data_IF_578144265503
#
_entry.id   IF_578144265503
#
_cell.length_a   1.000
_cell.length_b   1.000
_cell.length_c   1.000
_cell.angle_alpha   90.00
_cell.angle_beta   90.00
_cell.angle_gamma   90.00
#
_symmetry.space_group_name_H-M   'P 1'
#
loop_
_entity.id
_entity.type
_entity.pdbx_description
1 polymer ?
#
# COMPACT_ATOMS: atom_id res chain seq x y z
N UNK A 1 -16.01 -65.23 -3.29
CA UNK A 1 -14.32 -64.86 -3.08
C UNK A 1 -14.41 -63.95 -2.00
N UNK A 2 -13.24 -64.34 -1.15
CA UNK A 2 -12.81 -63.38 -0.44
C UNK A 2 -11.66 -62.71 -0.65
N UNK A 3 -11.40 -61.59 0.13
CA UNK A 3 -10.14 -60.90 0.89
C UNK A 3 -10.31 -59.15 -0.30
N UNK A 4 -10.17 -58.21 0.51
CA UNK A 4 -9.52 -58.03 2.04
C UNK A 4 -8.93 -56.10 2.08
N UNK A 5 -9.14 -55.72 2.93
CA UNK A 5 -8.29 -54.69 3.00
C UNK A 5 -6.97 -54.49 3.42
N UNK A 6 -6.32 -53.74 3.28
CA UNK A 6 -5.10 -53.00 4.10
C UNK A 6 -5.30 -51.74 4.22
N UNK A 7 -5.79 -50.58 5.32
CA UNK A 7 -4.42 -50.19 6.34
C UNK A 7 -3.55 -48.68 5.80
N UNK A 8 -3.38 -47.88 5.77
CA UNK A 8 -2.84 -46.67 6.09
C UNK A 8 -1.55 -46.94 6.52
N UNK A 9 -0.54 -46.03 6.15
CA UNK A 9 1.30 -46.02 6.80
C UNK A 9 1.63 -44.52 6.56
N UNK A 10 2.17 -44.30 7.12
CA UNK A 10 3.22 -43.05 7.54
C UNK A 10 4.42 -42.39 6.51
N UNK A 11 4.52 -41.38 6.58
CA UNK A 11 5.21 -40.50 5.91
C UNK A 11 6.46 -40.25 7.07
N UNK A 12 7.47 -40.82 6.94
CA UNK A 12 8.66 -40.79 7.84
C UNK A 12 9.39 -39.12 7.14
N UNK A 13 10.13 -38.08 8.47
CA UNK A 13 10.88 -36.92 8.36
C UNK A 13 12.07 -38.00 8.30
N UNK A 14 13.21 -38.03 7.04
CA UNK A 14 15.04 -37.90 7.33
C UNK A 14 15.51 -36.69 6.54
N UNK A 15 16.60 -36.01 7.01
CA UNK A 15 17.44 -35.29 6.55
C UNK A 15 18.46 -34.44 7.29
N UNK A 16 18.66 -34.69 8.41
CA UNK A 16 19.39 -33.84 8.90
C UNK A 16 21.38 -34.47 8.85
N UNK A 17 22.41 -33.75 8.17
CA UNK A 17 23.65 -34.37 8.10
C UNK A 17 24.22 -33.66 9.10
N UNK A 18 25.92 -34.48 9.67
CA UNK A 18 25.81 -34.97 10.89
C UNK A 18 26.56 -34.32 11.65
N UNK A 19 26.87 -34.00 13.25
CA UNK A 19 28.13 -33.47 13.84
C UNK A 19 29.18 -34.66 14.04
N UNK A 20 30.15 -33.85 14.08
CA UNK A 20 32.01 -34.74 14.49
C UNK A 20 31.61 -34.11 15.23
N UNK A 21 32.01 -35.61 16.16
CA UNK A 21 32.58 -34.99 17.93
C UNK A 21 34.20 -36.05 17.52
N UNK A 22 35.06 -35.30 17.69
CA UNK A 22 36.42 -35.92 18.05
C UNK A 22 37.09 -35.30 19.50
N UNK A 23 37.09 -35.73 20.36
CA UNK A 23 37.64 -35.92 21.63
C UNK A 23 39.80 -35.60 21.29
N UNK A 24 40.03 -35.29 22.44
CA UNK A 24 41.09 -35.86 23.48
C UNK A 24 41.99 -34.24 23.92
N UNK A 25 41.81 -34.90 25.21
CA UNK A 25 42.94 -34.20 26.17
C UNK A 25 43.21 -33.04 26.82
N UNK A 26 43.17 -32.77 27.91
CA UNK A 26 43.99 -33.11 28.90
C UNK A 26 43.91 -31.66 30.40
N UNK A 27 43.62 -32.54 31.53
CA UNK A 27 43.37 -31.52 32.41
C UNK A 27 44.56 -30.42 32.40
N UNK A 28 44.63 -29.65 32.98
CA UNK A 28 45.50 -28.74 33.91
C UNK A 28 44.81 -27.28 34.34
N UNK A 29 44.91 -27.11 35.81
CA UNK A 29 43.98 -26.36 36.32
C UNK A 29 44.96 -25.30 36.51
N UNK A 30 44.12 -23.73 36.18
CA UNK A 30 44.14 -22.50 36.76
C UNK A 30 43.75 -21.91 37.65
N UNK A 31 44.25 -21.40 38.50
CA UNK A 31 43.87 -20.83 39.75
C UNK A 31 43.27 -19.19 39.34
N UNK A 32 42.07 -18.80 40.16
CA UNK A 32 41.94 -17.21 39.64
C UNK A 32 42.91 -16.49 40.07
N UNK A 33 43.30 -16.00 39.54
CA UNK A 33 44.19 -14.58 39.64
C UNK A 33 43.60 -13.30 40.12
N UNK A 34 43.39 -13.29 41.23
CA UNK A 34 42.61 -11.75 42.41
C UNK A 34 43.41 -10.66 41.95
N UNK A 35 42.80 -10.41 40.65
CA UNK A 35 44.01 -8.77 40.39
C UNK A 35 43.59 -7.59 42.23
N UNK A 36 44.52 -7.40 42.86
CA UNK A 36 44.79 -6.52 43.83
C UNK A 36 43.69 -5.35 43.01
N UNK A 37 42.92 -4.57 43.64
CA UNK A 37 42.42 -3.36 42.99
C UNK A 37 43.69 -2.25 43.89
N UNK A 38 44.04 -2.02 43.37
CA UNK A 38 44.91 -0.88 43.38
C UNK A 38 43.72 -0.06 43.51
N UNK A 39 43.76 0.72 44.97
CA UNK A 39 42.86 2.15 44.70
C UNK A 39 43.93 3.07 44.43
N UNK A 40 43.86 3.73 43.01
CA UNK A 40 44.49 4.94 42.66
C UNK A 40 44.07 5.75 43.33
N UNK A 41 44.51 6.48 43.95
CA UNK A 41 44.06 7.59 44.96
C UNK A 41 44.53 9.11 43.83
N UNK A 42 43.25 9.25 43.33
CA UNK A 42 43.49 10.60 42.54
C UNK A 42 43.30 11.73 43.00
N UNK A 43 44.00 12.17 44.18
CA UNK A 43 44.08 13.18 44.44
C UNK A 43 45.49 14.46 44.19
N UNK A 44 45.89 14.49 43.14
CA UNK A 44 46.51 15.09 42.20
C UNK A 44 45.90 17.08 42.36
N UNK A 45 45.61 17.67 42.59
CA UNK A 45 45.31 18.91 43.49
C UNK A 45 45.37 19.57 41.47
N UNK A 46 46.63 19.17 40.91
CA UNK A 46 46.69 19.70 39.33
C UNK A 46 45.84 18.70 38.41
N UNK A 47 45.93 17.73 39.08
CA UNK A 47 44.34 17.01 38.12
C UNK A 47 42.93 17.62 38.06
N UNK A 48 42.82 17.71 39.15
CA UNK A 48 41.02 18.49 39.59
C UNK A 48 41.18 19.28 39.04
N UNK A 49 42.18 20.45 38.95
CA UNK A 49 42.21 21.57 38.28
C UNK A 49 42.03 21.56 36.66
N UNK A 50 42.98 20.45 36.31
CA UNK A 50 42.74 20.22 35.01
C UNK A 50 41.50 20.09 34.24
N UNK A 51 40.81 18.96 35.26
CA UNK A 51 39.68 18.06 35.13
C UNK A 51 38.46 19.70 35.11
N UNK A 52 38.47 20.11 35.91
CA UNK A 52 37.39 21.39 36.37
C UNK A 52 37.51 21.93 35.27
N UNK A 53 38.51 22.50 34.57
CA UNK A 53 38.74 23.49 33.80
C UNK A 53 38.15 22.95 32.68
N UNK A 54 38.40 21.68 31.67
CA UNK A 54 38.08 20.72 31.22
C UNK A 54 36.59 20.94 30.82
N UNK A 55 35.59 20.24 32.15
CA UNK A 55 34.22 20.42 32.17
C UNK A 55 33.83 21.87 32.07
N UNK A 56 34.38 22.81 32.78
CA UNK A 56 34.13 24.28 32.65
C UNK A 56 33.69 24.95 30.88
N UNK A 57 35.18 24.38 30.32
CA UNK A 57 35.03 24.38 28.64
C UNK A 57 34.06 23.70 28.28
N UNK A 58 34.02 22.64 28.45
CA UNK A 58 32.80 21.74 27.51
C UNK A 58 31.28 22.14 27.97
N UNK A 59 30.90 22.90 29.42
CA UNK A 59 29.98 23.33 29.76
C UNK A 59 29.52 24.52 29.26
N UNK A 60 30.80 25.16 28.90
CA UNK A 60 30.83 26.56 28.09
C UNK A 60 30.19 26.48 26.20
N UNK A 61 30.96 25.48 26.11
CA UNK A 61 31.00 25.08 24.39
C UNK A 61 29.17 24.59 24.52
N UNK A 62 28.94 23.58 25.11
CA UNK A 62 27.25 23.99 25.16
C UNK A 62 26.36 24.38 25.48
N UNK A 63 27.14 25.38 26.72
CA UNK A 63 25.79 26.15 26.31
C UNK A 63 25.81 27.61 25.52
N UNK A 64 27.35 28.07 24.75
CA UNK A 64 27.27 28.60 23.47
C UNK A 64 26.26 27.38 21.80
N UNK A 65 26.69 26.12 22.03
CA UNK A 65 25.58 25.55 20.99
C UNK A 65 24.30 26.24 21.42
N UNK A 66 23.76 25.73 22.73
CA UNK A 66 22.12 25.38 22.91
C UNK A 66 21.83 26.93 23.18
N UNK A 67 22.82 28.13 23.44
CA UNK A 67 22.41 29.59 22.95
C UNK A 67 22.54 29.92 21.54
N UNK A 68 23.58 29.31 21.29
CA UNK A 68 23.36 30.01 19.31
C UNK A 68 22.24 28.71 18.61
N UNK A 69 21.82 27.77 19.16
CA UNK A 69 20.51 27.33 18.71
C UNK A 69 19.51 28.07 18.99
N UNK A 70 19.40 29.14 19.73
CA UNK A 70 18.23 30.11 19.52
C UNK A 70 18.51 31.15 18.52
N UNK A 71 17.60 30.15 17.80
CA UNK A 71 17.13 31.01 16.33
C UNK A 71 17.17 29.84 15.12
N UNK A 72 17.10 28.76 15.28
CA UNK A 72 16.32 27.51 14.42
C UNK A 72 15.34 28.29 14.28
N UNK A 73 14.50 28.59 12.99
CA UNK A 73 13.64 28.80 13.17
C UNK A 73 13.20 27.11 12.48
N UNK A 74 11.71 26.89 13.29
CA UNK A 74 11.27 25.87 12.71
C UNK A 74 10.91 26.55 11.25
N UNK A 75 11.29 25.85 10.17
CA UNK A 75 10.94 25.95 8.92
C UNK A 75 9.35 25.83 8.83
N UNK A 76 8.89 26.98 9.11
CA UNK A 76 7.65 27.19 8.68
C UNK A 76 7.38 26.37 7.27
N UNK A 77 6.50 25.46 7.29
CA UNK A 77 6.45 24.31 5.99
C UNK A 77 6.10 25.47 5.15
N UNK A 78 6.75 25.55 4.15
CA UNK A 78 6.40 26.66 3.46
C UNK A 78 4.92 26.14 2.19
N UNK A 79 4.14 26.61 2.50
CA UNK A 79 2.97 26.01 1.54
C UNK A 79 3.73 25.48 0.29
N UNK A 80 3.94 24.60 -0.30
CA UNK A 80 4.54 23.91 -1.54
C UNK A 80 3.22 24.17 -2.42
N UNK A 81 3.15 25.11 -3.13
CA UNK A 81 2.53 25.57 -4.15
C UNK A 81 3.13 24.72 -5.03
N UNK A 82 2.64 24.14 -5.27
CA UNK A 82 2.94 22.46 -6.02
C UNK A 82 2.73 23.22 -7.44
N UNK A 83 4.12 23.81 -8.20
CA UNK A 83 4.17 24.16 -9.36
C UNK A 83 4.21 23.12 -9.94
N UNK A 84 3.02 22.77 -10.63
CA UNK A 84 2.82 21.32 -11.21
C UNK A 84 3.67 22.14 -12.86
N UNK A 85 4.67 21.23 -13.83
CA UNK A 85 5.06 21.74 -14.53
C UNK A 85 4.25 22.44 -15.57
N UNK A 86 4.40 23.05 -16.47
CA UNK A 86 2.94 23.43 -17.83
C UNK A 86 2.88 22.25 -18.60
N UNK A 87 2.05 21.68 -17.83
CA UNK A 87 1.07 20.69 -18.97
C UNK A 87 0.64 20.40 -20.26
N UNK A 88 0.91 20.01 -21.14
CA UNK A 88 0.03 20.38 -22.43
C UNK A 88 -1.20 20.27 -22.64
N UNK A 89 -1.65 21.04 -23.78
CA UNK A 89 -2.95 21.56 -23.82
C UNK A 89 -3.90 20.37 -23.73
N UNK A 90 -3.61 19.32 -24.28
CA UNK A 90 -4.51 18.32 -23.92
C UNK A 90 -4.68 17.10 -22.71
N UNK A 91 -3.93 17.73 -21.79
CA UNK A 91 -3.29 17.13 -20.75
C UNK A 91 -4.74 16.95 -19.61
N UNK A 92 -5.38 16.34 -19.39
CA UNK A 92 -6.40 16.68 -18.55
C UNK A 92 -6.50 17.48 -17.08
N UNK A 93 -7.26 18.36 -16.74
CA UNK A 93 -7.51 18.94 -16.26
C UNK A 93 -7.19 18.69 -14.81
N UNK A 94 -6.52 18.64 -13.90
CA UNK A 94 -6.53 18.59 -12.00
C UNK A 94 -6.85 19.41 -11.41
N UNK A 95 -8.26 20.25 -11.53
CA UNK A 95 -8.18 20.66 -10.25
C UNK A 95 -8.96 20.35 -8.90
N UNK A 96 -8.05 20.73 -7.76
CA UNK A 96 -8.79 20.09 -6.50
C UNK A 96 -10.12 20.13 -6.23
N UNK A 97 -11.26 19.66 -6.09
CA UNK A 97 -12.49 19.55 -5.19
C UNK A 97 -12.67 18.99 -3.68
N UNK A 98 -13.32 19.70 -2.83
CA UNK A 98 -13.67 19.12 -1.47
C UNK A 98 -14.70 18.10 -2.04
N UNK A 99 -14.93 17.06 -1.77
CA UNK A 99 -16.89 16.49 -1.64
C UNK A 99 -17.09 15.57 0.01
N UNK A 100 -18.07 15.45 0.28
CA UNK A 100 -18.50 14.69 1.04
C UNK A 100 -19.22 13.16 0.32
N UNK A 101 -18.75 12.25 0.77
CA UNK A 101 -19.63 10.83 0.30
C UNK A 101 -20.34 10.44 1.08
N UNK A 102 -21.51 10.22 -0.23
CA UNK A 102 -22.96 9.79 0.61
C UNK A 102 -23.35 8.81 -0.44
N UNK A 103 -23.90 7.42 0.04
CA UNK A 103 -24.38 6.35 -0.26
C UNK A 103 -25.40 6.65 -1.10
N UNK A 104 -25.34 6.33 -2.57
CA UNK A 104 -25.82 6.61 -4.02
C UNK A 104 -27.07 5.53 -4.18
N UNK A 105 -27.86 4.73 -4.10
CA UNK A 105 -28.87 3.92 -3.90
C UNK A 105 -28.83 3.71 -5.41
N UNK A 106 -28.67 4.21 -6.45
CA UNK A 106 -28.28 3.95 -8.15
C UNK A 106 -27.08 3.31 -8.18
N UNK A 107 -26.01 3.72 -7.33
CA UNK A 107 -24.92 2.94 -7.88
C UNK A 107 -24.67 1.85 -6.59
N UNK A 108 -25.59 1.69 -6.01
CA UNK A 108 -25.34 0.64 -4.88
C UNK A 108 -26.68 -0.53 -4.70
N UNK A 109 -26.94 -0.78 -5.91
CA UNK A 109 -27.74 -2.03 -6.39
C UNK A 109 -27.75 -2.96 -6.95
N UNK A 110 -28.55 -4.00 -7.06
CA UNK A 110 -28.21 -4.68 -8.46
C UNK A 110 -28.62 -4.00 -9.48
N UNK A 111 -28.39 -4.74 -10.86
CA UNK A 111 -28.32 -3.81 -11.68
C UNK A 111 -29.83 -3.90 -12.33
N UNK A 112 -30.22 -2.92 -12.72
CA UNK A 112 -31.97 -2.43 -13.40
C UNK A 112 -31.87 -1.75 -14.18
N UNK A 113 -32.86 -0.72 -14.82
CA UNK A 113 -32.98 0.08 -16.19
C UNK A 113 -32.11 1.48 -15.25
N UNK A 114 -32.89 1.30 -13.89
CA UNK A 114 -32.15 3.13 -12.85
C UNK A 114 -30.96 3.11 -13.26
N UNK A 115 -30.31 1.62 -12.27
CA UNK A 115 -28.46 1.55 -12.02
C UNK A 115 -27.91 1.58 -13.23
N UNK A 116 -28.44 0.55 -14.51
CA UNK A 116 -27.58 0.81 -15.47
C UNK A 116 -27.47 2.07 -16.47
N UNK A 117 -28.51 3.01 -16.35
CA UNK A 117 -28.69 4.18 -16.93
C UNK A 117 -27.12 4.89 -15.96
N UNK A 118 -27.74 5.03 -14.62
CA UNK A 118 -26.53 5.95 -13.71
C UNK A 118 -25.20 5.50 -13.87
N UNK A 119 -24.93 4.40 -14.12
CA UNK A 119 -23.27 3.72 -14.05
C UNK A 119 -23.03 4.64 -15.82
N UNK A 120 -23.67 4.36 -16.41
CA UNK A 120 -23.42 4.76 -18.24
C UNK A 120 -22.90 6.11 -18.18
N UNK A 121 -23.94 6.93 -17.36
CA UNK A 121 -24.09 8.32 -16.85
C UNK A 121 -22.64 8.57 -16.54
N UNK A 122 -21.43 7.58 -15.93
CA UNK A 122 -20.12 8.27 -15.30
C UNK A 122 -19.29 8.42 -16.71
N UNK A 123 -19.19 7.43 -17.42
CA UNK A 123 -17.94 7.86 -18.79
C UNK A 123 -18.97 9.10 -19.43
N UNK A 124 -18.64 9.72 -19.75
CA UNK A 124 -18.71 11.38 -20.86
C UNK A 124 -18.74 10.29 -22.07
N UNK A 125 -19.73 11.31 -23.16
CA UNK A 125 -19.52 11.00 -24.55
C UNK A 125 -18.15 10.34 -24.96
N UNK A 126 -18.43 9.36 -26.07
CA UNK A 126 -17.16 8.81 -26.48
C UNK A 126 -16.39 8.09 -25.61
N UNK A 127 -17.27 7.30 -24.38
CA UNK A 127 -16.15 6.64 -23.46
C UNK A 127 -15.31 6.83 -22.55
N UNK A 128 -14.84 8.62 -23.01
CA UNK A 128 -13.69 8.97 -22.17
C UNK A 128 -12.01 9.27 -23.03
N UNK A 129 -12.53 8.12 -24.50
CA UNK A 129 -10.98 8.46 -25.68
C UNK A 129 -11.12 9.82 -25.52
N UNK A 130 -10.31 10.66 -25.60
CA UNK A 130 -9.56 11.71 -26.16
C UNK A 130 -8.21 11.69 -27.29
N UNK A 131 -8.41 12.44 -28.18
CA UNK A 131 -7.48 12.43 -29.61
C UNK A 131 -6.91 13.29 -28.69
N UNK A 132 -4.99 13.26 -29.43
CA UNK A 132 -3.71 13.49 -29.08
C UNK A 132 -3.39 13.64 -29.83
N UNK A 133 -2.84 15.11 -30.25
CA UNK A 133 -1.78 15.48 -31.37
C UNK A 133 -0.35 15.36 -30.91
N UNK A 134 0.47 14.92 -32.10
CA UNK A 134 1.93 14.76 -31.83
C UNK A 134 2.62 16.37 -31.84
N UNK A 135 1.88 17.26 -30.76
CA UNK A 135 2.48 18.72 -31.34
C UNK A 135 3.86 18.57 -29.60
N UNK A 136 3.18 18.43 -29.02
CA UNK A 136 4.40 17.83 -27.91
C UNK A 136 4.86 16.59 -28.00
N UNK A 137 6.53 16.64 -27.94
CA UNK A 137 6.90 15.29 -27.70
C UNK A 137 6.18 14.46 -26.54
N UNK A 138 5.86 13.33 -27.01
CA UNK A 138 4.94 12.95 -25.95
C UNK A 138 6.20 11.33 -25.46
N UNK A 139 6.41 11.13 -24.44
CA UNK A 139 6.79 10.41 -23.64
C UNK A 139 6.99 9.21 -24.58
N UNK A 140 7.97 8.22 -24.04
CA UNK A 140 8.71 6.85 -24.90
C UNK A 140 7.19 5.87 -24.09
N UNK A 141 6.64 5.48 -24.74
CA UNK A 141 4.98 4.97 -24.40
C UNK A 141 5.01 3.61 -24.40
N UNK A 142 4.42 2.30 -24.00
CA UNK A 142 4.75 0.97 -24.35
C UNK A 142 3.26 0.91 -25.60
N UNK A 143 4.02 0.84 -26.61
CA UNK A 143 3.19 0.25 -28.04
C UNK A 143 2.71 1.50 -28.69
N UNK A 144 3.18 2.83 -28.46
CA UNK A 144 2.87 4.09 -29.39
C UNK A 144 3.86 4.13 -30.32
N UNK A 145 2.98 4.38 -31.01
CA UNK A 145 3.47 4.84 -32.95
C UNK A 145 4.19 6.33 -33.13
N UNK A 146 5.16 6.85 -32.60
CA UNK A 146 5.96 7.92 -33.06
C UNK A 146 5.44 8.50 -34.32
N UNK A 147 5.36 7.68 -35.34
CA UNK A 147 5.40 8.46 -36.58
C UNK A 147 3.80 8.49 -37.13
N UNK A 148 2.92 8.02 -36.36
CA UNK A 148 1.47 8.60 -36.59
C UNK A 148 1.15 10.25 -36.10
N UNK A 149 0.42 10.94 -37.01
CA UNK A 149 -0.10 12.36 -36.96
C UNK A 149 -0.96 12.53 -35.39
N UNK A 150 -1.75 11.72 -35.41
CA UNK A 150 -2.77 11.67 -33.88
C UNK A 150 -2.29 10.10 -33.47
N UNK A 151 -3.16 10.63 -31.67
CA UNK A 151 -3.37 9.14 -31.01
C UNK A 151 -4.40 9.39 -30.26
N UNK A 152 -5.05 8.05 -29.82
CA UNK A 152 -5.95 7.84 -28.98
C UNK A 152 -5.41 7.15 -27.53
N UNK A 153 -6.08 8.20 -26.64
CA UNK A 153 -5.63 7.85 -25.04
C UNK A 153 -7.30 7.53 -24.30
N UNK A 154 -7.28 7.31 -23.16
CA UNK A 154 -8.18 7.77 -22.38
C UNK A 154 -7.63 7.78 -21.03
N UNK A 155 -8.52 8.62 -20.28
CA UNK A 155 -7.74 8.75 -18.33
C UNK A 155 -8.27 7.31 -17.92
N UNK A 156 -7.05 6.82 -17.03
CA UNK A 156 -6.72 5.38 -16.75
C UNK A 156 -8.45 5.72 -15.74
N UNK A 157 -9.18 6.47 -14.88
CA UNK A 157 -10.07 6.68 -13.80
C UNK A 157 -11.50 6.27 -14.61
N UNK A 158 -11.48 5.84 -16.09
CA UNK A 158 -12.41 5.74 -17.04
C UNK A 158 -12.31 3.98 -17.11
N UNK A 159 -10.88 3.60 -17.31
CA UNK A 159 -11.01 2.39 -17.01
C UNK A 159 -11.46 1.44 -15.74
N UNK A 160 -10.76 2.28 -14.58
CA UNK A 160 -10.58 1.80 -13.07
C UNK A 160 -12.72 1.89 -13.19
N UNK A 161 -13.29 2.86 -13.39
CA UNK A 161 -15.40 2.94 -13.62
C UNK A 161 -15.28 1.17 -14.29
N UNK A 162 -15.10 1.20 -15.43
CA UNK A 162 -15.37 0.09 -16.10
C UNK A 162 -15.41 -1.41 -15.28
N UNK A 163 -14.18 -1.34 -14.87
CA UNK A 163 -13.55 -2.99 -14.40
C UNK A 163 -14.43 -3.22 -12.80
N UNK A 164 -14.53 -1.94 -12.13
CA UNK A 164 -15.46 -1.51 -11.37
C UNK A 164 -16.91 -2.34 -11.43
N UNK A 165 -17.75 -1.63 -12.20
CA UNK A 165 -18.87 -2.12 -13.09
C UNK A 165 -19.09 -3.74 -13.48
N UNK A 166 -17.96 -4.20 -14.13
CA UNK A 166 -17.62 -5.56 -14.91
C UNK A 166 -17.99 -6.19 -14.03
N UNK A 167 -17.17 -5.97 -12.50
CA UNK A 167 -16.96 -7.05 -11.61
C UNK A 167 -18.52 -7.01 -10.75
N UNK A 168 -19.29 -6.04 -10.47
CA UNK A 168 -20.42 -6.03 -10.22
C UNK A 168 -21.68 -6.44 -10.64
N UNK A 169 -21.59 -6.47 -12.27
CA UNK A 169 -22.49 -7.41 -13.33
C UNK A 169 -22.33 -8.53 -13.52
N UNK A 170 -20.37 -9.24 -13.51
CA UNK A 170 -20.43 -10.60 -13.17
C UNK A 170 -20.93 -11.44 -11.99
N UNK A 171 -20.78 -10.84 -11.04
CA UNK A 171 -21.26 -11.20 -9.41
C UNK A 171 -22.94 -11.36 -9.72
N UNK A 172 -23.73 -10.49 -10.52
CA UNK A 172 -24.97 -10.52 -10.52
C UNK A 172 -25.35 -12.20 -11.05
N UNK A 173 -25.07 -11.37 -12.38
CA UNK A 173 -25.26 -12.69 -13.39
C UNK A 173 -24.63 -13.99 -12.61
N UNK A 174 -23.50 -14.66 -11.78
CA UNK A 174 -23.33 -15.39 -11.31
C UNK A 174 -24.53 -16.11 -10.19
N UNK A 175 -25.06 -15.27 -9.73
CA UNK A 175 -26.17 -15.04 -8.86
C UNK A 175 -27.52 -15.97 -9.62
N UNK A 176 -27.55 -15.11 -10.80
CA UNK A 176 -28.68 -15.71 -11.19
C UNK A 176 -28.67 -16.79 -11.48
N UNK A 177 -27.49 -17.21 -11.69
CA UNK A 177 -27.26 -18.74 -12.56
C UNK A 177 -27.42 -20.14 -11.24
N UNK A 178 -26.99 -19.44 -10.31
CA UNK A 178 -26.33 -20.38 -9.77
C UNK A 178 -27.42 -20.68 -8.51
N UNK A 179 -28.32 -19.59 -8.29
CA UNK A 179 -29.35 -20.00 -7.11
C UNK A 179 -30.68 -20.05 -7.67
N UNK A 180 -31.47 -19.58 -8.75
CA UNK A 180 -31.95 -19.21 -9.57
C UNK A 180 -32.68 -17.87 -9.00
N UNK A 181 -33.98 -17.27 -9.15
CA UNK A 181 -34.38 -15.73 -9.02
C UNK A 181 -34.35 -16.20 -7.54
N UNK A 182 -34.51 -17.07 -6.56
CA UNK A 182 -35.08 -17.15 -4.89
C UNK A 182 -34.45 -17.82 -3.87
N UNK A 183 -32.95 -18.34 -3.76
CA UNK A 183 -32.33 -18.25 -3.21
C UNK A 183 -31.41 -17.40 -3.01
N UNK A 184 -31.78 -16.54 -1.98
CA UNK A 184 -30.54 -15.44 -1.39
C UNK A 184 -29.64 -16.08 -0.35
N UNK A 185 -28.18 -16.75 -1.19
CA UNK A 185 -27.33 -17.39 -0.45
C UNK A 185 -26.76 -16.09 0.16
N UNK A 186 -26.89 -15.56 1.13
CA UNK A 186 -26.07 -14.49 2.29
C UNK A 186 -25.03 -15.95 1.85
N UNK A 187 -23.66 -15.34 2.19
CA UNK A 187 -22.45 -16.11 2.35
C UNK A 187 -22.67 -16.58 3.66
N UNK A 188 -22.81 -17.44 4.43
CA UNK A 188 -23.06 -17.74 5.82
C UNK A 188 -23.47 -16.81 7.11
N UNK A 189 -23.48 -17.38 7.80
CA UNK A 189 -23.98 -16.27 9.01
C UNK A 189 -22.71 -15.91 9.65
N UNK A 190 -21.28 -16.49 9.00
CA UNK A 190 -19.81 -15.88 9.91
C UNK A 190 -19.26 -15.14 9.41
N UNK A 191 -19.45 -14.49 8.02
CA UNK A 191 -18.96 -13.07 8.12
C UNK A 191 -19.90 -12.04 7.07
N UNK A 192 -20.11 -11.12 7.75
CA UNK A 192 -21.29 -9.94 7.44
C UNK A 192 -20.52 -9.19 6.31
N UNK A 193 -19.67 -9.28 5.97
CA UNK A 193 -18.87 -8.50 4.75
C UNK A 193 -19.12 -9.11 3.48
N UNK A 194 -20.08 -9.97 3.33
CA UNK A 194 -19.67 -10.67 1.73
C UNK A 194 -21.60 -10.87 1.85
N UNK A 195 -22.88 -9.99 2.46
CA UNK A 195 -23.79 -9.59 2.23
C UNK A 195 -23.76 -8.97 0.79
N UNK A 196 -25.07 -9.10 0.05
CA UNK A 196 -25.13 -8.62 -1.38
C UNK A 196 -25.57 -6.81 -0.73
N UNK A 197 -25.47 -6.59 0.20
CA UNK A 197 -26.41 -5.34 0.78
C UNK A 197 -24.64 -4.56 1.38
N UNK A 198 -23.95 -5.40 1.66
CA UNK A 198 -22.32 -5.24 2.04
C UNK A 198 -21.55 -4.81 0.68
N UNK A 199 -22.02 -5.62 -0.37
CA UNK A 199 -21.03 -5.33 -1.65
C UNK A 199 -21.18 -4.54 -2.76
N UNK A 200 -22.45 -4.00 -2.36
CA UNK A 200 -23.64 -3.06 -3.01
C UNK A 200 -22.84 -1.69 -2.40
N UNK A 201 -23.05 -1.45 -1.20
CA UNK A 201 -22.07 -0.40 -0.65
C UNK A 201 -20.77 -0.33 -0.92
N UNK A 202 -20.05 -1.56 -1.07
CA UNK A 202 -18.56 -1.39 -1.74
C UNK A 202 -18.33 -0.75 -2.69
N UNK A 203 -19.11 -1.40 -3.80
CA UNK A 203 -19.21 -0.90 -5.23
C UNK A 203 -19.32 0.68 -5.25
N UNK A 204 -20.57 1.25 -4.42
CA UNK A 204 -20.62 2.62 -4.52
C UNK A 204 -19.49 3.63 -3.79
N UNK A 205 -18.87 2.88 -2.69
CA UNK A 205 -18.09 3.14 -1.99
C UNK A 205 -16.58 3.60 -2.95
N UNK A 206 -16.08 2.49 -3.79
CA UNK A 206 -15.36 2.26 -4.70
C UNK A 206 -15.78 3.09 -5.42
N UNK A 207 -16.74 3.14 -6.45
CA UNK A 207 -17.13 4.35 -7.23
C UNK A 207 -16.60 5.63 -6.87
N UNK A 208 -16.77 6.00 -5.52
CA UNK A 208 -16.88 7.36 -5.18
C UNK A 208 -15.33 7.77 -5.01
N UNK A 209 -14.80 6.82 -4.52
CA UNK A 209 -13.66 6.54 -4.42
C UNK A 209 -12.27 6.85 -5.40
N UNK A 210 -12.76 6.31 -6.28
CA UNK A 210 -12.25 6.64 -7.72
C UNK A 210 -12.36 7.50 -8.45
N UNK A 211 -13.50 8.13 -8.14
CA UNK A 211 -14.07 9.15 -8.86
C UNK A 211 -12.98 11.10 -7.61
N UNK A 212 -12.90 10.75 -6.77
CA UNK A 212 -12.33 11.78 -5.98
C UNK A 212 -11.23 11.34 -6.06
N UNK A 213 -10.45 10.28 -6.23
CA UNK A 213 -9.05 10.28 -6.63
C UNK A 213 -8.23 9.72 -8.10
N UNK A 214 -9.61 10.68 -8.99
CA UNK A 214 -9.12 9.97 -10.46
C UNK A 214 -7.81 10.67 -10.88
N UNK A 215 -7.58 9.03 -11.54
CA UNK A 215 -6.40 8.72 -11.87
C UNK A 215 -6.47 9.47 -13.74
N UNK A 216 -5.98 10.75 -13.82
CA UNK A 216 -5.73 10.94 -15.11
C UNK A 216 -4.62 10.44 -15.71
N UNK A 217 -3.75 9.71 -15.42
CA UNK A 217 -2.79 8.53 -16.51
C UNK A 217 -3.81 8.67 -17.62
N UNK A 218 -2.63 8.26 -19.13
CA UNK A 218 -3.31 8.64 -19.93
C UNK A 218 -2.84 7.09 -20.28
N UNK A 219 -3.84 6.46 -20.59
CA UNK A 219 -3.88 4.96 -21.33
C UNK A 219 -4.12 4.79 -22.78
N UNK A 220 -3.13 4.52 -23.71
CA UNK A 220 -3.04 4.93 -25.18
C UNK A 220 -3.52 3.56 -25.71
N UNK A 221 -4.52 3.41 -27.09
CA UNK A 221 -4.50 2.78 -27.77
C UNK A 221 -2.78 2.14 -28.65
N UNK A 222 -2.73 0.96 -28.23
CA UNK A 222 -1.69 0.37 -28.48
C UNK A 222 -2.24 0.13 -30.42
N UNK A 223 -1.50 0.28 -31.09
CA UNK A 223 -1.51 -0.06 -32.77
C UNK A 223 -1.61 -1.23 -33.03
N UNK A 224 -1.25 -2.35 -32.66
CA UNK A 224 -1.49 -3.83 -32.00
C UNK A 224 -2.43 -4.53 -31.81
N UNK A 225 -2.64 -3.80 -30.34
CA UNK A 225 -3.47 -4.22 -29.21
C UNK A 225 -4.98 -4.22 -29.50
N UNK A 226 -5.89 -5.04 -29.68
CA UNK A 226 -7.25 -5.24 -29.52
C UNK A 226 -7.88 -4.59 -28.53
N UNK A 227 -7.48 -5.19 -26.89
CA UNK A 227 -7.83 -4.84 -26.00
C UNK A 227 -6.61 -4.54 -24.96
N UNK A 228 -7.14 -2.99 -24.33
CA UNK A 228 -5.94 -2.27 -23.63
C UNK A 228 -5.95 -3.29 -22.14
N UNK A 229 -4.79 -3.98 -22.07
CA UNK A 229 -4.56 -4.48 -20.58
C UNK A 229 -4.42 -3.32 -19.75
N UNK A 230 -4.22 -1.97 -19.72
CA UNK A 230 -3.89 -0.90 -18.62
C UNK A 230 -2.65 -0.74 -18.03
N UNK A 231 -1.66 -2.24 -18.41
CA UNK A 231 -0.45 -2.19 -17.83
C UNK A 231 0.61 -1.32 -18.54
N UNK A 232 1.87 -0.90 -17.46
CA UNK A 232 2.77 -0.48 -18.51
C UNK A 232 2.49 1.49 -18.32
N UNK A 233 1.98 1.97 -17.75
CA UNK A 233 1.78 3.32 -17.34
C UNK A 233 2.05 3.50 -16.18
N UNK A 234 3.04 4.80 -16.22
CA UNK A 234 3.06 5.55 -14.81
C UNK A 234 2.18 6.53 -14.67
N UNK A 235 1.91 5.73 -13.19
CA UNK A 235 0.55 6.06 -11.93
C UNK A 235 1.32 7.10 -11.03
N UNK A 236 0.76 8.19 -10.71
CA UNK A 236 0.96 8.83 -9.40
C UNK A 236 0.39 8.71 -8.32
N UNK A 237 0.74 7.63 -7.50
CA UNK A 237 0.61 7.02 -6.54
C UNK A 237 0.83 7.53 -5.15
N UNK A 238 0.28 7.29 -3.92
CA UNK A 238 0.42 7.64 -2.41
C UNK A 238 1.74 6.81 -1.85
N UNK A 239 2.87 7.15 -1.18
CA UNK A 239 3.65 6.14 -0.64
C UNK A 239 2.87 5.32 0.29
N UNK A 240 3.23 3.72 -0.39
CA UNK A 240 2.38 2.89 0.14
C UNK A 240 3.28 2.74 1.31
N UNK A 241 4.46 2.08 1.32
CA UNK A 241 5.38 2.02 2.52
C UNK A 241 5.37 2.87 3.46
N UNK A 242 5.41 3.95 3.30
CA UNK A 242 5.09 5.02 3.87
C UNK A 242 3.85 5.01 4.66
N UNK A 243 2.60 4.80 4.18
CA UNK A 243 1.44 5.17 4.67
C UNK A 243 1.15 3.24 5.73
N UNK A 244 1.81 2.20 5.73
CA UNK A 244 2.09 1.26 5.63
C UNK A 244 2.94 1.10 7.28
N UNK A 245 3.98 2.08 7.47
CA UNK A 245 4.82 2.35 8.23
C UNK A 245 3.77 3.06 9.80
N UNK A 246 3.32 4.69 9.12
CA UNK A 246 3.08 5.84 9.67
C UNK A 246 1.64 4.19 10.29
N UNK A 247 0.52 3.78 9.71
CA UNK A 247 -0.25 2.99 10.36
C UNK A 247 0.06 1.73 11.24
N UNK A 248 1.07 0.97 11.31
CA UNK A 248 1.60 0.17 11.88
C UNK A 248 1.93 0.86 13.47
N UNK A 249 2.88 2.46 13.22
CA UNK A 249 3.30 2.92 14.67
C UNK A 249 1.98 2.95 14.74
N UNK A 250 0.76 3.43 14.79
CA UNK A 250 -0.25 4.29 15.13
C UNK A 250 -1.02 3.04 15.43
N UNK A 251 -0.65 1.57 15.55
CA UNK A 251 -1.71 0.70 15.21
C UNK A 251 -2.64 0.21 16.23
N UNK A 252 -3.97 -0.03 16.98
CA UNK A 252 -4.95 -0.41 18.11
C UNK A 252 -5.14 -1.51 18.20
N UNK A 253 -4.57 -2.15 17.54
CA UNK A 253 -3.95 -4.14 17.91
C UNK A 253 -3.36 -4.51 16.83
N UNK A 254 -2.68 -5.90 17.12
CA UNK A 254 -1.70 -6.48 16.39
C UNK A 254 -3.02 -7.63 15.48
N UNK A 255 -4.10 -7.07 15.26
CA UNK A 255 -4.48 -8.22 14.14
C UNK A 255 -4.35 -7.67 12.75
N UNK A 256 -4.27 -8.65 12.25
CA UNK A 256 -3.60 -8.80 10.75
C UNK A 256 -4.52 -9.53 9.46
N UNK A 257 -4.63 -9.12 8.05
CA UNK A 257 -5.35 -9.31 7.59
C UNK A 257 -6.85 -8.99 7.06
N UNK A 258 -7.47 -8.83 5.52
CA UNK A 258 -7.95 -8.76 4.96
C UNK A 258 -9.61 -8.82 5.58
N UNK A 259 -9.64 -10.56 6.42
CA UNK A 259 -10.84 -10.76 6.39
C UNK A 259 -11.14 -10.53 7.82
N UNK A 260 -11.91 -10.24 8.41
CA UNK A 260 -12.33 -10.21 9.82
C UNK A 260 -12.29 -11.14 10.54
N UNK A 261 -11.27 -11.53 11.65
CA UNK A 261 -11.68 -12.72 11.97
C UNK A 261 -10.60 -13.91 11.20
N UNK A 262 -10.21 -13.75 10.44
CA UNK A 262 -9.54 -14.20 9.99
C UNK A 262 -7.49 -14.17 9.67
N UNK A 263 -7.74 -14.51 10.99
CA UNK A 263 -5.87 -13.86 11.43
C UNK A 263 -6.12 -13.80 12.27
N UNK A 264 -4.63 -14.23 13.24
CA UNK A 264 -4.33 -14.30 14.88
C UNK A 264 -4.51 -13.16 15.13
N UNK A 265 -5.49 -13.28 16.66
CA UNK A 265 -5.05 -12.41 17.34
C UNK A 265 -4.21 -11.86 18.58
N UNK A 266 -3.25 -11.24 17.66
CA UNK A 266 -2.24 -10.73 18.78
C UNK A 266 -2.58 -9.75 19.57
N UNK A 267 -2.19 -9.58 21.48
CA UNK A 267 -2.28 -8.59 22.19
C UNK A 267 -1.43 -7.84 21.63
N UNK A 268 -1.73 -6.20 22.24
CA UNK A 268 -0.76 -5.25 22.44
C UNK A 268 0.05 -5.69 23.31
N UNK A 269 1.06 -5.20 23.15
CA UNK A 269 2.80 -5.03 24.46
C UNK A 269 2.24 -3.99 24.60
#
# INVERSE_FOLDING_TARGET
MSLSGQRYEKISDDGVPPREEEQDGLLDSHEPRYRRLVRLSTTSPLTTVCLSISNAVTVAIVLLLLLSRGSLDSPCPTPTTIIYPPRPAWFPPEIPVTKVLHGDKRYGQAPNPESIEAWNQLLPKGRGWVRVNNQSALPDLPGLNHSLPEHRAFPTVFHQLHCLYSTMDSYYELLNVTYGRREKRELGPGDPGWSSEHLNHCWDYLRQTIMCNADVTLEWKKYDERVGTGWGYGHQCKDWDAIIAWAEDHRTSNSWGILRGGGERIPLE
#
